data_IF_802233257109
#
_entry.id   IF_802233257109
#
_cell.length_a   1.000
_cell.length_b   1.000
_cell.length_c   1.000
_cell.angle_alpha   90.00
_cell.angle_beta   90.00
_cell.angle_gamma   90.00
#
_symmetry.space_group_name_H-M   'P 1'
#
loop_
_entity.id
_entity.type
_entity.pdbx_description
1 polymer ?
#
# COMPACT_ATOMS: atom_id res chain seq x y z
N UNK A 1 -11.15 3.33 -12.66
CA UNK A 1 -11.69 4.62 -11.24
C UNK A 1 -10.26 4.49 -10.47
N UNK A 2 -10.55 5.83 -9.37
CA UNK A 2 -9.64 6.19 -8.41
C UNK A 2 -10.41 5.21 -6.88
N UNK A 3 -10.00 4.77 -6.83
CA UNK A 3 -9.97 3.99 -5.08
C UNK A 3 -9.11 4.78 -4.35
N UNK A 4 -9.27 5.99 -3.60
CA UNK A 4 -8.48 6.46 -2.29
C UNK A 4 -9.20 6.68 -1.48
N UNK A 5 -8.58 6.84 -0.07
CA UNK A 5 -8.95 7.73 1.36
C UNK A 5 -9.39 8.92 1.22
N UNK A 6 -10.43 9.33 1.34
CA UNK A 6 -10.68 10.80 1.16
C UNK A 6 -9.66 11.89 2.04
N UNK A 7 -9.18 12.63 1.76
CA UNK A 7 -8.40 13.61 2.57
C UNK A 7 -8.57 14.29 4.05
N UNK A 8 -10.00 14.55 3.61
CA UNK A 8 -10.59 15.12 4.79
C UNK A 8 -10.65 13.66 5.84
N UNK A 9 -10.77 13.05 5.67
CA UNK A 9 -11.42 11.79 6.15
C UNK A 9 -9.50 11.29 6.84
N UNK A 10 -8.75 11.63 6.17
CA UNK A 10 -7.07 10.90 6.29
C UNK A 10 -6.79 12.25 7.26
N UNK A 11 -6.83 13.41 7.42
CA UNK A 11 -6.89 14.24 8.41
C UNK A 11 -7.45 14.12 9.69
N UNK A 12 -8.83 13.64 9.75
CA UNK A 12 -9.57 13.74 11.37
C UNK A 12 -9.28 12.38 11.12
N UNK A 13 -8.76 11.03 10.61
CA UNK A 13 -8.26 10.01 11.31
C UNK A 13 -7.51 9.53 10.85
N UNK A 14 -6.07 9.95 10.76
CA UNK A 14 -4.92 9.27 10.27
C UNK A 14 -4.57 7.92 10.80
N UNK A 15 -4.36 7.39 10.06
CA UNK A 15 -3.99 5.56 9.90
C UNK A 15 -2.89 5.55 11.51
N UNK A 16 -2.72 4.29 11.85
CA UNK A 16 -1.80 3.96 12.58
C UNK A 16 -0.70 3.63 12.17
N UNK A 17 0.53 3.84 13.02
CA UNK A 17 1.69 2.98 12.66
C UNK A 17 1.57 1.70 12.49
N UNK A 18 2.11 0.85 11.94
CA UNK A 18 1.65 -0.47 12.34
C UNK A 18 2.77 -1.12 12.22
N UNK A 19 3.42 -1.96 13.13
CA UNK A 19 4.88 -2.81 12.71
C UNK A 19 4.57 -4.04 12.30
N UNK A 20 5.77 -4.51 11.15
CA UNK A 20 5.35 -5.33 10.53
C UNK A 20 6.27 -6.62 11.16
N UNK A 21 5.67 -7.62 11.38
CA UNK A 21 6.46 -9.08 11.57
C UNK A 21 7.19 -9.89 10.29
N UNK A 22 8.49 -10.37 10.21
CA UNK A 22 8.37 -10.91 9.38
C UNK A 22 7.84 -11.84 8.76
N UNK A 23 7.48 -11.95 7.18
CA UNK A 23 6.55 -13.10 6.86
C UNK A 23 5.59 -13.34 7.05
N UNK A 24 4.99 -12.09 8.06
CA UNK A 24 3.01 -11.98 8.52
C UNK A 24 2.73 -11.24 7.66
N UNK A 25 1.40 -11.24 7.12
CA UNK A 25 0.62 -10.48 6.50
C UNK A 25 0.06 -9.43 7.22
N UNK A 26 0.11 -7.95 7.20
CA UNK A 26 -0.60 -7.33 8.15
C UNK A 26 -0.94 -6.20 7.19
N UNK A 27 -3.08 -5.84 7.48
CA UNK A 27 -3.42 -5.19 6.97
C UNK A 27 -3.32 -3.56 7.44
N UNK A 28 -2.62 -2.69 6.53
CA UNK A 28 -2.96 -1.65 7.06
C UNK A 28 -4.21 -0.44 6.20
N UNK A 29 -4.83 0.55 7.22
CA UNK A 29 -5.35 1.58 6.77
C UNK A 29 -6.76 0.79 5.81
N UNK A 30 -6.63 -0.33 6.13
CA UNK A 30 -8.02 -1.54 5.44
C UNK A 30 -8.15 -1.57 4.11
N UNK A 31 -6.99 -1.07 3.54
CA UNK A 31 -6.92 -0.34 1.94
C UNK A 31 -5.50 -1.55 1.14
N UNK A 32 -4.52 -1.81 2.20
CA UNK A 32 -3.28 -2.31 1.68
C UNK A 32 -3.25 -3.87 2.82
N UNK A 33 -2.55 -4.94 2.12
CA UNK A 33 -1.96 -6.16 3.15
C UNK A 33 -0.60 -5.85 2.82
N UNK A 34 0.24 -5.88 3.40
CA UNK A 34 0.94 -5.55 3.51
C UNK A 34 2.55 -7.05 4.47
N UNK A 35 3.40 -7.34 3.63
CA UNK A 35 4.47 -8.16 4.20
C UNK A 35 5.77 -8.29 3.93
N UNK A 36 6.32 -7.59 4.97
CA UNK A 36 7.88 -7.30 4.87
C UNK A 36 8.64 -9.11 5.26
N UNK A 37 10.00 -9.22 4.22
CA UNK A 37 10.39 -10.17 4.58
C UNK A 37 11.59 -9.51 5.92
N UNK A 38 12.35 -8.75 5.92
CA UNK A 38 13.34 -8.07 6.49
C UNK A 38 12.53 -7.62 8.28
N UNK A 39 12.69 -8.20 9.19
CA UNK A 39 12.28 -7.20 10.43
C UNK A 39 12.76 -5.62 10.59
N UNK A 40 12.17 -5.08 11.42
CA UNK A 40 12.55 -3.68 11.80
C UNK A 40 11.45 -2.63 10.67
N UNK A 41 10.88 -3.28 10.06
CA UNK A 41 9.72 -2.42 9.43
C UNK A 41 8.47 -1.65 10.07
N UNK A 42 8.21 -0.23 9.93
CA UNK A 42 6.77 0.00 9.99
C UNK A 42 6.15 0.50 8.95
N UNK A 43 5.05 0.39 8.61
CA UNK A 43 4.32 1.13 8.06
C UNK A 43 3.17 2.41 8.30
N UNK A 44 3.33 3.34 7.51
CA UNK A 44 2.80 4.92 8.19
C UNK A 44 2.36 5.10 6.54
N UNK A 45 1.83 6.73 7.09
CA UNK A 45 0.96 7.21 5.74
C UNK A 45 2.25 8.22 5.09
N UNK A 46 2.39 8.39 3.99
CA UNK A 46 2.84 9.40 3.28
C UNK A 46 2.79 10.54 3.82
N UNK A 47 1.51 11.10 3.97
CA UNK A 47 1.20 12.26 4.63
C UNK A 47 2.55 12.60 5.76
N UNK A 48 2.93 13.79 6.06
CA UNK A 48 3.81 14.53 6.56
C UNK A 48 5.45 14.04 6.57
N UNK A 49 5.67 13.10 5.47
CA UNK A 49 6.60 12.60 4.69
C UNK A 49 7.36 12.27 3.83
N UNK A 50 6.31 12.89 2.76
CA UNK A 50 6.53 13.27 1.44
C UNK A 50 8.01 13.65 1.18
N UNK A 51 8.59 14.53 1.88
CA UNK A 51 9.55 15.22 1.48
C UNK A 51 10.99 14.37 2.14
N UNK A 52 10.53 13.25 3.28
CA UNK A 52 11.41 12.18 3.67
C UNK A 52 11.68 11.28 2.57
N UNK A 53 10.57 10.87 1.68
CA UNK A 53 11.09 10.30 0.90
C UNK A 53 12.15 9.82 -0.33
N UNK A 54 12.67 9.28 0.02
CA UNK A 54 13.84 8.69 -1.70
C UNK A 54 13.65 9.48 -2.86
N UNK A 55 14.50 9.95 -3.92
CA UNK A 55 14.15 10.94 -4.96
C UNK A 55 13.38 10.39 -6.36
N UNK A 56 13.48 8.90 -5.93
CA UNK A 56 12.30 8.20 -6.98
C UNK A 56 11.05 7.92 -6.31
N UNK A 57 10.89 8.01 -5.18
CA UNK A 57 9.67 7.39 -4.47
C UNK A 57 9.00 8.78 -5.12
N UNK A 58 9.55 10.41 -4.48
CA UNK A 58 8.85 11.39 -4.70
C UNK A 58 8.40 11.69 -5.98
N UNK A 59 8.96 11.17 -7.11
CA UNK A 59 8.91 10.90 -8.46
C UNK A 59 7.52 10.23 -9.37
N UNK A 60 7.18 9.03 -8.39
CA UNK A 60 6.21 8.21 -8.29
C UNK A 60 5.19 8.29 -7.70
N UNK A 61 5.13 9.39 -6.70
CA UNK A 61 3.93 10.19 -5.80
C UNK A 61 3.76 11.15 -6.50
N UNK A 62 4.67 11.83 -7.14
CA UNK A 62 4.12 12.98 -8.02
C UNK A 62 3.49 12.80 -9.26
N UNK A 63 3.59 11.58 -9.66
CA UNK A 63 2.44 11.12 -10.84
C UNK A 63 1.12 10.92 -10.67
N UNK A 64 0.65 10.79 -8.98
CA UNK A 64 -0.45 10.63 -8.64
C UNK A 64 -1.43 11.68 -7.70
N UNK A 65 -2.53 12.04 -8.22
CA UNK A 65 -3.33 12.57 -7.68
C UNK A 65 -2.71 13.59 -6.54
N UNK A 66 -2.84 14.69 -6.22
CA UNK A 66 -2.37 15.09 -5.19
C UNK A 66 -3.62 14.64 -3.74
N UNK A 67 -4.26 14.04 -4.00
CA UNK A 67 -5.28 13.98 -2.99
C UNK A 67 -4.58 12.48 -2.41
N UNK A 68 -4.27 11.78 -3.22
CA UNK A 68 -3.92 10.25 -2.84
C UNK A 68 -2.77 10.18 -2.42
N UNK A 69 -1.76 11.21 -2.58
CA UNK A 69 -0.20 10.69 -2.42
C UNK A 69 -0.08 10.89 -0.52
N UNK A 70 -0.90 11.68 0.15
CA UNK A 70 -0.85 11.40 1.58
C UNK A 70 -1.56 9.76 2.01
N UNK A 71 -2.51 9.41 1.02
CA UNK A 71 -2.71 7.92 1.55
C UNK A 71 -1.72 6.98 0.96
N UNK A 72 -0.83 6.92 0.33
CA UNK A 72 -0.23 6.05 -0.03
C UNK A 72 1.33 5.16 1.46
N UNK A 73 0.73 3.84 1.53
CA UNK A 73 1.93 3.43 2.14
C UNK A 73 3.44 3.61 2.19
N UNK A 74 4.21 3.75 3.31
CA UNK A 74 5.32 4.32 3.65
C UNK A 74 5.66 3.50 4.38
N UNK A 75 6.87 2.68 4.25
CA UNK A 75 8.22 1.49 5.03
C UNK A 75 9.48 2.86 5.70
N UNK A 76 9.24 2.90 7.22
CA UNK A 76 9.98 3.10 7.58
C UNK A 76 10.98 2.20 8.41
N UNK A 77 11.81 2.53 8.91
CA UNK A 77 13.12 1.30 10.13
C UNK A 77 12.91 2.69 11.25
N UNK A 78 12.59 1.35 12.10
CA UNK A 78 12.19 1.92 13.58
C UNK A 78 12.79 3.59 14.07
N UNK A 79 13.98 3.58 13.94
CA UNK A 79 14.44 4.43 13.84
C UNK A 79 14.51 5.76 13.07
N UNK A 80 13.32 5.69 11.85
CA UNK A 80 12.84 6.89 11.46
C UNK A 80 13.54 6.95 10.25
N UNK A 81 14.50 6.53 10.03
CA UNK A 81 15.32 6.34 8.76
C UNK A 81 14.66 5.60 7.38
N UNK A 82 15.71 5.92 6.19
CA UNK A 82 14.96 4.68 5.09
C UNK A 82 13.60 4.82 4.47
N UNK A 83 12.63 5.87 4.80
CA UNK A 83 11.48 6.51 4.57
C UNK A 83 11.33 5.70 2.67
N UNK A 84 10.64 4.76 2.16
CA UNK A 84 10.38 4.09 0.97
C UNK A 84 8.90 4.40 0.88
N UNK A 85 8.43 4.21 -0.25
CA UNK A 85 7.12 3.46 -0.60
C UNK A 85 6.74 2.22 -0.48
N UNK A 86 6.34 1.86 0.06
CA UNK A 86 5.86 -0.02 0.86
C UNK A 86 5.88 -0.69 -0.20
N UNK A 87 5.58 -1.06 -1.57
CA UNK A 87 5.88 -1.76 -2.21
C UNK A 87 7.36 -1.88 -3.32
N UNK A 88 8.20 -1.24 -2.35
CA UNK A 88 9.52 -1.16 -3.05
C UNK A 88 10.40 -2.04 -2.10
N UNK A 89 10.05 -2.32 -0.67
CA UNK A 89 10.51 -3.28 0.72
C UNK A 89 9.95 -3.69 0.94
N UNK A 90 8.48 -4.36 0.41
CA UNK A 90 7.53 -5.46 1.30
C UNK A 90 6.11 -5.55 -0.17
N UNK A 91 6.26 -6.91 -0.15
CA UNK A 91 4.84 -7.40 -0.79
C UNK A 91 3.87 -6.41 -0.36
N UNK A 92 3.07 -5.82 -1.34
CA UNK A 92 1.98 -4.73 -1.22
C UNK A 92 0.75 -5.16 -1.81
N UNK A 93 -0.30 -6.01 -1.40
CA UNK A 93 -1.72 -5.88 -1.96
C UNK A 93 -2.72 -5.34 -1.77
N UNK A 94 -3.47 -4.53 -3.14
CA UNK A 94 -4.51 -3.24 -2.72
C UNK A 94 -5.62 -4.51 -2.46
N UNK A 95 -6.19 -3.83 -1.03
CA UNK A 95 -7.69 -5.17 -1.15
C UNK A 95 -9.18 -4.09 -2.03
N UNK A 96 -8.86 -3.15 -1.85
CA UNK A 96 -9.91 -2.47 -2.54
C UNK A 96 -10.81 -3.42 -3.90
N UNK A 97 -10.05 -2.98 -5.07
CA UNK A 97 -10.69 -3.31 -5.99
C UNK A 97 -10.97 -4.99 -6.07
N UNK A 98 -10.13 -5.84 -5.25
CA UNK A 98 -10.45 -7.43 -4.91
C UNK A 98 -11.45 -7.87 -4.79
N UNK A 99 -11.86 -6.59 -3.70
CA UNK A 99 -12.92 -6.58 -2.64
C UNK A 99 -14.23 -6.58 -3.31
N UNK A 100 -13.77 -5.41 -3.91
CA UNK A 100 -15.06 -4.72 -5.00
C UNK A 100 -15.78 -5.56 -5.53
N UNK A 101 -14.53 -6.86 -6.59
CA UNK A 101 -14.36 -7.82 -7.38
C UNK A 101 -15.54 -8.46 -7.01
N UNK A 102 -15.13 -8.96 -5.76
CA UNK A 102 -15.82 -10.20 -5.32
C UNK A 102 -17.52 -9.79 -4.89
N UNK A 103 -17.32 -8.16 -4.24
CA UNK A 103 -19.11 -8.01 -4.08
C UNK A 103 -19.82 -7.84 -5.38
N UNK A 104 -19.18 -7.79 -6.42
CA UNK A 104 -19.86 -7.81 -7.55
C UNK A 104 -20.15 -8.94 -8.35
N UNK A 105 -20.17 -10.04 -7.73
CA UNK A 105 -20.35 -11.32 -8.03
C UNK A 105 -19.66 -11.75 -9.33
N UNK A 106 -18.32 -11.45 -9.21
CA UNK A 106 -17.07 -11.63 -9.88
C UNK A 106 -16.43 -13.06 -8.99
N UNK A 107 -17.47 -14.08 -9.93
CA UNK A 107 -16.57 -15.84 -9.54
C UNK A 107 -15.24 -15.62 -9.82
N UNK A 108 -14.33 -15.73 -8.99
CA UNK A 108 -12.83 -16.20 -9.07
C UNK A 108 -12.30 -17.20 -10.52
N UNK A 109 -12.99 -16.46 -11.56
CA UNK A 109 -11.81 -16.59 -13.02
C UNK A 109 -10.81 -16.46 -12.73
N UNK A 110 -9.75 -17.15 -13.32
CA UNK A 110 -8.13 -15.79 -12.49
C UNK A 110 -8.40 -14.67 -13.89
N UNK A 111 -8.43 -14.65 -14.80
CA UNK A 111 -8.88 -13.53 -16.20
C UNK A 111 -9.06 -11.95 -15.60
N UNK A 112 -9.92 -11.93 -14.00
CA UNK A 112 -11.24 -10.92 -13.76
C UNK A 112 -10.13 -10.32 -12.53
N UNK A 113 -9.15 -11.03 -12.03
CA UNK A 113 -8.22 -10.28 -10.98
C UNK A 113 -7.43 -9.60 -11.21
N UNK A 114 -6.64 -9.98 -12.29
CA UNK A 114 -5.13 -8.63 -13.12
C UNK A 114 -6.09 -7.19 -13.16
N UNK A 115 -6.23 -6.72 -12.24
CA UNK A 115 -5.74 -5.03 -12.78
C UNK A 115 -4.58 -4.84 -11.41
N UNK A 116 -3.34 -5.43 -11.94
CA UNK A 116 -2.50 -4.78 -10.94
C UNK A 116 -2.34 -2.94 -10.39
N UNK A 117 -2.50 -2.51 -9.33
CA UNK A 117 -2.76 -0.96 -8.89
C UNK A 117 -1.29 -0.92 -9.33
N UNK A 118 -0.66 0.46 -9.88
CA UNK A 118 0.30 0.89 -9.94
C UNK A 118 1.85 0.59 -9.20
N UNK A 119 2.30 -0.32 -9.18
CA UNK A 119 3.50 -0.82 -8.37
C UNK A 119 3.07 -1.88 -7.74
N UNK A 120 1.79 -2.35 -7.61
CA UNK A 120 1.76 -3.75 -7.07
C UNK A 120 2.32 -4.56 -7.54
N UNK A 121 3.06 -5.81 -6.26
CA UNK A 121 3.38 -7.17 -6.51
C UNK A 121 2.76 -8.03 -7.28
N UNK A 122 2.62 -8.47 -8.38
CA UNK A 122 2.09 -9.60 -9.35
C UNK A 122 2.05 -10.79 -8.26
N UNK A 123 0.55 -11.00 -8.02
CA UNK A 123 0.05 -12.65 -7.01
C UNK A 123 1.32 -13.77 -8.09
N UNK A 124 1.66 -14.26 -7.12
CA UNK A 124 2.22 -15.83 -7.96
C UNK A 124 1.06 -16.58 -7.56
N UNK A 125 0.02 -16.74 -8.29
CA UNK A 125 -0.57 -18.16 -8.21
C UNK A 125 0.01 -19.68 -8.73
N UNK A 126 0.70 -20.46 -7.91
CA UNK A 126 0.99 -21.38 -8.03
C UNK A 126 0.19 -22.78 -8.08
N UNK A 127 -0.81 -22.59 -8.53
CA UNK A 127 -1.88 -23.62 -9.22
C UNK A 127 -1.92 -23.33 -10.54
N UNK A 128 -1.56 -23.65 -11.70
CA UNK A 128 -1.91 -24.56 -12.96
C UNK A 128 -2.19 -25.64 -12.83
#
# INVERSE_FOLDING_TARGET
VLVMREPGEMRRRAPGTVRLAPGAAAVWDGRFEITATEPGWRVEAAAGRLARLSEADRQVAAGLPPAARGGLPVLAREDGSGAILAWRGADVQALGGRRLGLALGETTQESDLFQAMHGETPPTDLFS
#
